data_IF_340032293111
#
_entry.id   IF_340032293111
#
_cell.length_a   1.000
_cell.length_b   1.000
_cell.length_c   1.000
_cell.angle_alpha   90.00
_cell.angle_beta   90.00
_cell.angle_gamma   90.00
#
_symmetry.space_group_name_H-M   'P 1'
#
loop_
_entity.id
_entity.type
_entity.pdbx_description
1 polymer ?
#
# COMPACT_ATOMS: atom_id res chain seq x y z
N UNK A 1 -2.47 -8.98 -1.40
CA UNK A 1 -1.89 -8.19 -2.13
C UNK A 1 -2.45 -7.78 -3.63
N UNK A 2 -3.10 -7.05 -3.87
CA UNK A 2 -3.35 -6.89 -5.34
C UNK A 2 -2.00 -6.96 -6.05
N UNK A 3 -1.65 -7.09 -7.70
CA UNK A 3 -0.61 -6.74 -8.33
C UNK A 3 -0.33 -5.53 -8.38
N UNK A 4 0.67 -4.97 -9.50
CA UNK A 4 0.95 -3.71 -8.88
C UNK A 4 0.18 -2.91 -10.26
N UNK A 5 -0.40 -3.28 -11.00
CA UNK A 5 -1.08 -2.99 -12.28
C UNK A 5 -2.39 -2.36 -11.72
N UNK A 6 -2.76 -3.25 -10.70
CA UNK A 6 -4.14 -3.55 -9.64
C UNK A 6 -3.95 -1.65 -9.00
N UNK A 7 -3.02 -1.57 -8.12
CA UNK A 7 -2.26 -0.60 -7.28
C UNK A 7 -2.31 0.50 -8.32
N UNK A 8 -1.55 0.56 -9.35
CA UNK A 8 -1.83 1.60 -10.16
C UNK A 8 -2.44 2.27 -11.02
N UNK A 9 -3.65 1.36 -11.29
CA UNK A 9 -5.04 1.68 -12.14
C UNK A 9 -5.86 2.32 -10.22
N UNK A 10 -5.96 1.66 -9.55
CA UNK A 10 -6.71 2.27 -8.27
C UNK A 10 -5.75 3.86 -7.84
N UNK A 11 -4.62 4.31 -7.70
CA UNK A 11 -3.95 5.25 -7.60
C UNK A 11 -4.53 6.24 -8.56
N UNK A 12 -4.36 6.01 -9.99
CA UNK A 12 -4.99 6.91 -10.48
C UNK A 12 -6.46 7.10 -10.96
N UNK A 13 -6.88 6.45 -10.71
CA UNK A 13 -8.76 6.91 -10.08
C UNK A 13 -8.66 7.94 -8.98
N UNK A 14 -7.68 7.68 -7.97
CA UNK A 14 -7.82 8.49 -7.09
C UNK A 14 -7.16 9.79 -6.99
N UNK A 15 -6.22 9.80 -7.80
CA UNK A 15 -5.02 10.86 -7.33
C UNK A 15 -4.65 11.78 -8.82
N UNK A 16 -5.68 10.79 -9.79
CA UNK A 16 -4.96 11.41 -11.47
C UNK A 16 -3.69 11.22 -11.35
N UNK A 17 -2.76 10.63 -10.82
CA UNK A 17 -1.47 10.12 -10.75
C UNK A 17 -1.14 8.54 -10.50
N UNK A 18 -0.23 7.60 -11.31
CA UNK A 18 -0.34 6.17 -10.76
C UNK A 18 0.39 5.65 -9.81
N UNK A 19 1.92 7.13 -9.49
CA UNK A 19 2.41 7.02 -8.35
C UNK A 19 3.57 5.57 -8.30
N UNK A 20 3.99 5.41 -9.71
CA UNK A 20 4.82 4.28 -9.95
C UNK A 20 5.42 3.93 -8.84
N UNK A 21 6.79 4.91 -8.82
CA UNK A 21 7.94 4.79 -7.83
C UNK A 21 7.29 4.26 -6.31
N UNK A 22 6.89 4.84 -5.86
CA UNK A 22 6.20 4.68 -4.25
C UNK A 22 5.26 3.58 -4.76
N UNK A 23 4.94 2.95 -5.51
CA UNK A 23 3.98 1.64 -5.17
C UNK A 23 5.40 0.46 -5.17
N UNK A 24 6.13 0.76 -6.46
CA UNK A 24 7.53 -0.40 -6.62
C UNK A 24 8.27 -0.03 -5.64
N UNK A 25 8.66 1.02 -4.31
CA UNK A 25 9.14 1.00 -3.11
C UNK A 25 8.49 0.53 -2.43
N UNK A 26 6.95 0.48 -2.22
CA UNK A 26 6.53 -0.36 -0.81
C UNK A 26 6.63 -2.12 -1.16
N UNK A 27 6.40 -2.54 -2.81
CA UNK A 27 6.26 -3.64 -2.76
C UNK A 27 7.61 -4.83 -3.88
N UNK A 28 8.04 -4.16 -4.28
CA UNK A 28 9.52 -4.80 -5.25
C UNK A 28 10.28 -5.38 -4.10
N UNK A 29 10.94 -4.60 -3.43
CA UNK A 29 11.81 -5.21 -2.17
C UNK A 29 10.90 -5.76 -1.06
N UNK A 30 11.43 -7.48 -1.35
CA UNK A 30 10.33 -8.51 -0.52
C UNK A 30 11.24 -8.36 0.79
N UNK A 31 12.74 -8.53 0.95
CA UNK A 31 13.10 -7.94 2.17
C UNK A 31 12.22 -6.64 3.12
N UNK A 32 12.27 -5.85 2.61
CA UNK A 32 11.87 -4.39 3.32
C UNK A 32 10.42 -4.06 3.24
N UNK A 33 9.52 -4.83 2.26
CA UNK A 33 8.25 -4.73 2.22
C UNK A 33 7.46 -5.06 3.30
N UNK A 34 7.82 -6.23 4.37
CA UNK A 34 7.10 -6.29 5.60
C UNK A 34 7.30 -4.91 6.61
N UNK A 35 8.73 -4.45 6.94
CA UNK A 35 8.44 -3.12 7.80
C UNK A 35 7.84 -2.12 6.69
N UNK A 36 7.95 -2.05 5.77
CA UNK A 36 7.01 -0.59 5.01
C UNK A 36 5.55 -1.16 5.35
N UNK A 37 4.82 -2.03 4.80
CA UNK A 37 3.80 -2.53 5.68
C UNK A 37 3.37 -2.37 7.06
N UNK A 38 4.43 -2.65 7.75
CA UNK A 38 4.37 -2.43 9.78
C UNK A 38 3.60 -1.12 10.20
N UNK A 39 1.97 -1.45 10.09
CA UNK A 39 0.92 -0.46 10.73
C UNK A 39 1.89 0.15 12.10
N UNK A 40 2.33 -0.13 12.66
CA UNK A 40 3.36 0.58 13.85
C UNK A 40 4.25 1.41 13.28
N UNK A 41 4.91 1.19 12.21
CA UNK A 41 5.80 2.24 11.66
C UNK A 41 5.33 3.38 10.10
N UNK A 42 3.96 3.46 10.31
CA UNK A 42 3.70 3.92 9.57
C UNK A 42 3.94 5.47 9.42
N UNK A 43 4.26 6.13 10.32
CA UNK A 43 4.10 7.40 10.77
C UNK A 43 5.89 7.59 10.48
N UNK A 44 6.56 7.06 10.63
CA UNK A 44 7.91 7.21 10.31
C UNK A 44 8.25 7.14 8.46
N UNK A 45 7.30 6.02 7.65
CA UNK A 45 7.13 5.63 6.55
C UNK A 45 6.64 7.15 5.85
N UNK A 46 5.73 7.57 6.62
CA UNK A 46 5.09 8.67 5.58
C UNK A 46 5.94 9.98 5.84
N UNK A 47 6.97 10.09 6.94
CA UNK A 47 8.00 11.39 6.89
C UNK A 47 8.89 10.89 5.69
N UNK A 48 9.17 9.63 5.23
CA UNK A 48 9.86 9.68 4.07
C UNK A 48 9.66 9.43 3.21
N UNK A 49 8.32 8.83 2.59
CA UNK A 49 7.36 9.35 1.88
C UNK A 49 6.98 10.84 1.02
N UNK A 50 6.97 11.71 2.33
CA UNK A 50 6.43 13.50 2.34
C UNK A 50 8.34 13.69 1.44
N UNK A 51 9.19 13.03 2.22
CA UNK A 51 10.49 13.80 1.50
C UNK A 51 10.52 13.21 0.62
N UNK A 52 10.04 12.42 -0.21
CA UNK A 52 10.63 11.81 -1.38
C UNK A 52 9.82 11.99 -2.67
N UNK A 53 8.75 12.09 -2.10
CA UNK A 53 7.35 12.47 -2.77
C UNK A 53 6.19 13.55 -3.03
N UNK A 54 6.68 14.07 -1.70
CA UNK A 54 5.53 14.92 -1.60
C UNK A 54 4.24 14.69 -0.88
N UNK A 55 3.68 15.45 -0.34
CA UNK A 55 2.75 15.67 0.47
C UNK A 55 1.35 14.19 0.12
N UNK A 56 1.45 15.15 -1.45
CA UNK A 56 -0.05 13.93 -1.91
C UNK A 56 0.47 12.17 -1.50
N UNK A 57 1.35 12.27 -2.06
CA UNK A 57 1.74 11.08 -1.68
C UNK A 57 1.77 10.12 -0.69
N UNK A 58 1.66 11.03 0.39
CA UNK A 58 0.92 10.24 1.79
C UNK A 58 0.26 10.01 1.86
N UNK A 59 -1.09 10.53 1.46
CA UNK A 59 -2.19 9.83 1.06
C UNK A 59 -2.33 8.59 0.51
N UNK A 60 -1.85 8.22 -0.94
CA UNK A 60 -1.34 7.31 -1.67
C UNK A 60 -0.88 6.15 -0.94
N UNK A 61 0.16 6.34 0.03
CA UNK A 61 0.86 5.28 0.71
C UNK A 61 -0.29 4.57 1.59
N UNK A 62 -0.69 5.13 2.62
CA UNK A 62 -1.44 4.97 3.59
C UNK A 62 -3.23 4.35 2.84
N UNK A 63 -3.07 4.69 1.44
CA UNK A 63 -4.31 4.02 0.43
C UNK A 63 -3.87 2.46 0.47
N UNK A 64 -2.66 2.35 -0.20
CA UNK A 64 -1.96 1.22 -0.43
C UNK A 64 -1.64 0.12 0.88
N UNK A 65 -0.96 0.68 1.51
CA UNK A 65 -1.46 -0.05 3.05
C UNK A 65 -2.85 -0.90 3.39
N UNK A 66 -3.98 0.56 3.36
CA UNK A 66 -5.10 -0.17 3.76
C UNK A 66 -5.84 -1.06 2.51
N UNK A 67 -5.50 -1.16 1.46
CA UNK A 67 -5.95 -1.75 0.21
C UNK A 67 -5.45 -3.77 0.15
N UNK A 68 -4.08 -3.07 0.61
CA UNK A 68 -3.41 -4.55 1.31
C UNK A 68 -3.89 -5.31 2.82
N UNK A 69 -3.67 -4.59 3.24
CA UNK A 69 -4.66 -5.13 4.55
C UNK A 69 -6.24 -5.84 4.69
N UNK A 70 -7.03 -4.94 3.68
CA UNK A 70 -8.17 -5.16 3.58
C UNK A 70 -8.54 -6.43 2.94
N UNK A 71 -7.22 -6.36 1.44
CA UNK A 71 -7.21 -7.94 0.89
C UNK A 71 -7.03 -9.19 1.54
N UNK A 72 -5.68 -9.01 2.56
CA UNK A 72 -5.25 -9.56 3.49
C UNK A 72 -6.38 -10.51 4.67
N UNK A 73 -6.57 -9.36 4.96
CA UNK A 73 -7.85 -9.67 6.11
C UNK A 73 -8.92 -10.45 5.08
N UNK A 74 -9.78 -10.24 3.91
CA UNK A 74 -10.40 -10.87 3.39
C UNK A 74 -10.01 -12.19 2.96
N UNK A 75 -8.80 -12.56 2.59
CA UNK A 75 -8.48 -13.90 2.23
C UNK A 75 -8.30 -14.69 3.53
N UNK A 76 -7.74 -14.48 4.62
CA UNK A 76 -7.81 -15.07 6.05
C UNK A 76 -9.36 -14.94 6.58
N UNK A 77 -10.16 -14.44 6.42
CA UNK A 77 -11.54 -14.71 6.83
C UNK A 77 -12.14 -15.61 5.81
N UNK A 78 -11.83 -15.88 4.32
CA UNK A 78 -12.22 -16.46 3.89
C UNK A 78 -11.91 -18.41 3.91
N UNK A 79 -10.45 -18.34 4.68
CA UNK A 79 -9.65 -19.05 4.44
C UNK A 79 -10.39 -20.02 5.90
N UNK A 80 -10.38 -19.69 7.01
CA UNK A 80 -11.26 -19.67 8.00
C UNK A 80 -12.81 -19.85 7.87
N UNK A 81 -13.52 -19.83 6.88
CA UNK A 81 -14.95 -19.65 6.86
C UNK A 81 -15.80 -18.95 7.39
N UNK A 82 -15.13 -17.61 7.57
CA UNK A 82 -15.89 -16.94 8.55
C UNK A 82 -16.39 -15.64 7.74
N UNK A 83 -16.16 -15.71 6.35
CA UNK A 83 -16.85 -15.07 5.48
C UNK A 83 -16.84 -15.84 4.22
N UNK A 84 -17.56 -15.73 3.37
CA UNK A 84 -18.07 -16.35 2.07
C UNK A 84 -17.92 -15.58 0.77
#
# INVERSE_FOLDING_TARGET
>A
MPPLDVHLKSSKQRTGKEYEELHRWIDDDKLNAPEIHDISRIPENMKYVNKKWGEEAIKEFVMHIKEDMEHRLKENLQYFGLFT
#
